data_IF_990433139833
#
_entry.id   IF_990433139833
#
_cell.length_a   1.000
_cell.length_b   1.000
_cell.length_c   1.000
_cell.angle_alpha   90.00
_cell.angle_beta   90.00
_cell.angle_gamma   90.00
#
_symmetry.space_group_name_H-M   'P 1'
#
loop_
_entity.id
_entity.type
_entity.pdbx_description
1 polymer ?
#
# COMPACT_ATOMS: atom_id res chain seq x y z
N UNK A 1 -0.84 4.42 -29.17
CA UNK A 1 -1.30 4.28 -27.37
C UNK A 1 -0.99 3.94 -26.42
N UNK A 2 -0.83 5.19 -25.59
CA UNK A 2 0.57 4.89 -24.00
C UNK A 2 -0.91 4.16 -23.33
N UNK A 3 -0.35 3.21 -22.54
CA UNK A 3 -1.38 2.17 -21.25
C UNK A 3 -0.46 2.06 -20.16
N UNK A 4 -1.49 3.00 -19.40
CA UNK A 4 -1.00 2.36 -17.52
C UNK A 4 -2.02 1.06 -16.90
N UNK A 5 -0.93 0.24 -16.38
CA UNK A 5 -1.05 -0.48 -15.49
C UNK A 5 -1.23 -0.65 -14.07
N UNK A 6 -2.63 -0.17 -13.66
CA UNK A 6 -3.06 -0.35 -12.18
C UNK A 6 -3.07 1.19 -11.67
N UNK A 7 -4.38 1.68 -11.04
CA UNK A 7 -4.70 3.24 -10.99
C UNK A 7 -4.15 3.17 -9.39
N UNK A 8 -3.23 2.86 -8.87
CA UNK A 8 -2.38 3.40 -7.32
C UNK A 8 -2.51 4.83 -7.63
N UNK A 9 -1.78 5.47 -7.07
CA UNK A 9 -1.11 7.21 -7.09
C UNK A 9 -0.42 6.58 -8.45
N UNK A 10 0.89 5.92 -8.14
CA UNK A 10 1.52 5.80 -9.08
C UNK A 10 0.94 6.02 -10.33
N UNK A 11 0.32 5.34 -10.98
CA UNK A 11 -0.71 5.14 -12.40
C UNK A 11 -1.38 6.37 -12.68
N UNK A 12 -2.27 6.93 -11.37
CA UNK A 12 -2.80 8.35 -11.81
C UNK A 12 -2.00 9.23 -11.85
N UNK A 13 -0.77 9.44 -11.04
CA UNK A 13 0.44 10.46 -11.23
C UNK A 13 0.93 10.38 -13.00
N UNK A 14 1.37 9.06 -13.05
CA UNK A 14 1.72 8.99 -14.85
C UNK A 14 0.82 9.30 -15.78
N UNK A 15 -0.81 8.82 -15.48
CA UNK A 15 -1.36 9.47 -16.53
C UNK A 15 -1.93 10.85 -16.66
N UNK A 16 -1.71 11.74 -15.22
CA UNK A 16 -1.60 13.37 -15.72
C UNK A 16 -0.78 13.76 -16.29
N UNK A 17 0.73 12.96 -16.66
CA UNK A 17 1.42 13.70 -17.53
C UNK A 17 0.98 13.01 -18.79
N UNK A 18 0.18 11.94 -18.83
CA UNK A 18 0.49 11.33 -20.50
C UNK A 18 -1.25 11.16 -20.71
N UNK A 19 -1.50 12.28 -20.92
CA UNK A 19 -3.20 12.95 -21.16
C UNK A 19 -4.06 12.00 -22.20
N UNK A 20 -3.39 11.18 -22.91
CA UNK A 20 -4.62 10.56 -23.66
C UNK A 20 -3.84 8.74 -24.12
N UNK A 21 -3.01 8.74 -22.54
CA UNK A 21 -3.62 6.91 -22.31
C UNK A 21 -4.73 7.06 -21.56
N UNK A 22 -4.50 5.22 -21.37
CA UNK A 22 -5.44 4.92 -20.61
C UNK A 22 -5.23 3.98 -19.41
N UNK A 23 -5.77 3.91 -18.56
CA UNK A 23 -5.13 3.40 -17.37
C UNK A 23 -6.34 2.31 -17.17
N UNK A 24 -5.81 0.76 -16.67
CA UNK A 24 -6.28 -0.28 -16.76
C UNK A 24 -6.15 -0.77 -15.17
N UNK A 25 -7.31 -0.58 -14.12
CA UNK A 25 -7.19 -0.89 -12.73
C UNK A 25 -7.95 -2.96 -12.88
N UNK A 26 -7.39 -3.41 -12.05
CA UNK A 26 -7.76 -4.69 -12.11
C UNK A 26 -8.93 -4.84 -10.60
N UNK A 27 -8.43 -3.64 -9.43
CA UNK A 27 -9.36 -3.92 -8.70
C UNK A 27 -10.83 -2.88 -8.58
N UNK A 28 -11.58 -3.08 -7.73
CA UNK A 28 -12.85 -2.14 -7.70
C UNK A 28 -12.43 -0.90 -6.99
N UNK A 29 -11.18 -0.80 -6.70
CA UNK A 29 -11.12 0.46 -6.11
C UNK A 29 -9.85 1.23 -6.80
N UNK A 30 -10.04 2.76 -7.01
CA UNK A 30 -8.40 3.84 -7.08
C UNK A 30 -8.05 3.86 -5.92
N UNK A 31 -6.95 4.27 -6.77
CA UNK A 31 -5.76 4.58 -5.03
C UNK A 31 -5.01 3.48 -4.28
N UNK A 32 -5.14 2.39 -4.97
CA UNK A 32 -4.27 1.27 -4.76
C UNK A 32 -4.49 1.31 -2.93
N UNK A 33 -2.76 0.94 -2.28
CA UNK A 33 -3.04 0.73 -0.49
C UNK A 33 -3.67 1.73 -0.01
N UNK A 34 -3.18 3.26 -0.73
CA UNK A 34 -4.03 4.42 0.16
C UNK A 34 -5.49 4.40 -0.55
N UNK A 35 -6.18 3.48 -1.37
CA UNK A 35 -7.42 4.03 -1.46
C UNK A 35 -8.48 4.17 0.05
N UNK A 36 -9.70 4.78 -0.07
CA UNK A 36 -10.33 5.27 0.97
C UNK A 36 -11.55 4.29 1.00
N UNK A 37 -12.28 4.05 2.19
CA UNK A 37 -13.49 3.06 2.41
C UNK A 37 -14.21 3.95 3.44
N UNK A 38 -15.71 4.03 3.08
CA UNK A 38 -16.63 4.42 4.06
C UNK A 38 -17.19 3.41 5.14
N UNK A 39 -16.25 4.11 5.99
CA UNK A 39 -16.73 3.24 7.74
C UNK A 39 -17.23 3.96 8.40
N UNK A 40 -18.60 3.96 9.33
CA UNK A 40 -19.27 4.16 9.91
C UNK A 40 -19.80 5.78 9.42
N UNK A 41 -19.88 6.23 8.04
CA UNK A 41 -20.58 7.26 7.71
C UNK A 41 -18.83 8.25 7.37
N UNK A 42 -17.82 7.91 7.69
CA UNK A 42 -16.39 8.45 7.49
C UNK A 42 -15.79 7.73 6.58
N UNK A 43 -14.87 8.56 5.74
CA UNK A 43 -13.91 7.84 4.83
C UNK A 43 -13.09 7.65 5.68
N UNK A 44 -12.43 6.13 5.80
CA UNK A 44 -11.41 6.34 6.59
C UNK A 44 -10.03 5.58 5.20
N UNK A 45 -8.73 6.16 5.37
CA UNK A 45 -7.95 5.69 4.30
C UNK A 45 -7.52 4.16 4.75
N UNK A 46 -7.10 3.09 3.71
CA UNK A 46 -6.70 1.68 4.02
C UNK A 46 -5.61 1.71 4.53
N UNK A 47 -4.88 2.42 4.71
CA UNK A 47 -3.31 2.39 5.29
C UNK A 47 -3.25 3.35 5.51
N UNK A 48 -2.38 3.97 6.87
CA UNK A 48 -1.88 5.03 7.26
C UNK A 48 -0.98 5.88 6.40
N UNK A 49 -1.72 7.46 6.17
CA UNK A 49 -0.85 7.99 5.34
C UNK A 49 0.23 9.08 5.99
N UNK A 50 0.64 7.86 6.54
CA UNK A 50 1.88 8.62 7.53
C UNK A 50 3.20 8.91 6.85
N UNK A 51 4.62 9.25 6.60
CA UNK A 51 5.38 9.09 6.52
C UNK A 51 6.73 9.83 7.17
N UNK A 52 7.70 9.56 7.42
CA UNK A 52 8.78 9.58 8.57
C UNK A 52 8.81 11.16 8.19
N UNK A 53 9.30 11.71 6.73
CA UNK A 53 9.56 12.76 6.01
C UNK A 53 8.94 13.51 5.12
N UNK A 54 8.77 15.34 5.06
CA UNK A 54 7.86 15.20 3.70
C UNK A 54 8.61 15.54 2.64
N UNK A 55 7.52 14.28 1.77
CA UNK A 55 7.78 14.63 -0.02
C UNK A 55 8.01 15.84 -0.20
N UNK A 56 9.16 15.64 -1.49
CA UNK A 56 9.44 16.97 -2.04
C UNK A 56 8.58 17.52 -3.14
N UNK A 57 7.35 17.47 -2.92
CA UNK A 57 6.41 18.07 -4.03
C UNK A 57 5.60 19.01 -3.43
N UNK A 58 5.05 19.88 -4.22
CA UNK A 58 3.78 20.75 -3.44
C UNK A 58 2.11 19.96 -4.11
N UNK A 59 2.44 19.35 -4.65
CA UNK A 59 1.44 18.62 -4.40
C UNK A 59 0.48 18.02 -2.97
N UNK A 60 1.16 17.98 -2.13
CA UNK A 60 0.70 17.39 -0.66
C UNK A 60 0.67 17.82 0.32
N UNK A 61 -0.47 18.14 1.49
CA UNK A 61 -0.47 19.06 2.93
C UNK A 61 -0.21 17.96 3.71
N UNK A 62 0.58 18.12 4.74
CA UNK A 62 1.25 17.58 5.52
C UNK A 62 0.77 18.55 7.14
N UNK A 63 0.59 17.59 8.04
CA UNK A 63 0.66 17.87 9.12
C UNK A 63 1.33 17.17 10.37
N UNK A 64 2.07 17.66 11.02
CA UNK A 64 3.26 17.10 11.74
C UNK A 64 2.28 16.64 13.22
N UNK A 65 2.62 15.22 13.24
CA UNK A 65 2.12 14.41 14.31
C UNK A 65 3.05 13.94 15.57
N UNK A 66 2.48 14.00 16.39
CA UNK A 66 3.41 13.40 17.44
C UNK A 66 3.16 11.91 17.70
N UNK A 67 3.51 10.82 18.08
CA UNK A 67 3.29 9.60 18.16
C UNK A 67 4.17 8.84 19.09
N UNK A 68 3.31 7.86 20.65
CA UNK A 68 4.22 7.10 20.91
C UNK A 68 4.27 5.83 20.25
N UNK A 69 5.72 6.10 19.76
CA UNK A 69 6.05 4.55 19.20
C UNK A 69 6.88 3.73 20.42
N UNK A 70 6.28 2.19 20.34
CA UNK A 70 7.01 1.18 21.04
C UNK A 70 7.35 0.21 20.25
N UNK A 71 8.71 -0.26 20.44
CA UNK A 71 9.16 -1.08 20.37
C UNK A 71 9.40 -2.87 21.17
N UNK A 72 8.85 -3.59 20.52
CA UNK A 72 9.13 -4.51 21.68
C UNK A 72 9.40 -5.87 20.54
N UNK A 73 10.80 -6.27 21.40
CA UNK A 73 11.93 -7.85 20.85
C UNK A 73 12.10 -6.87 19.17
N UNK A 74 12.54 -5.77 19.15
CA UNK A 74 13.05 -5.05 17.60
C UNK A 74 13.87 -5.99 16.79
N UNK A 75 15.01 -6.36 17.49
CA UNK A 75 16.15 -7.30 17.16
C UNK A 75 15.67 -8.09 16.75
N UNK A 76 14.54 -8.86 16.67
CA UNK A 76 13.46 -10.10 16.29
C UNK A 76 12.82 -9.46 14.83
N UNK A 77 12.51 -8.05 14.59
CA UNK A 77 11.91 -7.69 13.71
C UNK A 77 11.75 -8.36 12.39
N UNK A 78 12.78 -8.30 11.78
CA UNK A 78 13.90 -8.83 10.45
C UNK A 78 13.34 -10.31 10.16
N UNK A 79 13.83 -11.08 11.53
CA UNK A 79 13.86 -12.44 11.26
C UNK A 79 11.93 -12.90 11.55
N UNK A 80 11.30 -12.02 11.92
CA UNK A 80 10.03 -12.10 11.94
C UNK A 80 9.25 -12.16 10.50
N UNK A 81 10.06 -10.91 9.82
CA UNK A 81 9.17 -10.48 8.50
C UNK A 81 9.82 -11.52 7.27
N UNK A 82 11.18 -11.98 8.06
CA UNK A 82 12.00 -12.75 7.09
C UNK A 82 12.74 -12.33 6.16
N UNK A 83 13.06 -11.12 5.85
CA UNK A 83 14.08 -10.25 5.23
C UNK A 83 15.27 -9.42 6.21
N UNK A 84 16.40 -9.53 5.50
CA UNK A 84 17.33 -9.08 5.52
C UNK A 84 17.30 -7.36 6.25
N UNK A 85 16.45 -6.78 5.42
CA UNK A 85 16.66 -4.97 5.82
C UNK A 85 15.27 -4.99 5.65
N UNK A 86 15.01 -4.15 6.63
CA UNK A 86 13.26 -3.84 6.91
C UNK A 86 13.06 -2.55 6.23
N UNK A 87 12.47 -2.33 4.82
CA UNK A 87 11.85 -1.12 5.16
C UNK A 87 11.87 0.01 5.73
N UNK A 88 12.35 1.24 5.49
CA UNK A 88 12.06 2.25 6.17
C UNK A 88 10.35 2.78 6.29
N UNK A 89 9.95 2.44 5.97
CA UNK A 89 8.16 3.03 5.91
C UNK A 89 7.64 2.02 7.09
N UNK A 90 7.85 0.69 7.67
CA UNK A 90 8.31 -0.33 8.72
C UNK A 90 8.83 0.39 9.73
N UNK A 91 9.61 1.45 10.00
CA UNK A 91 9.87 1.47 11.27
C UNK A 91 9.76 3.40 11.83
N UNK A 92 8.56 3.31 11.95
CA UNK A 92 7.74 4.35 12.50
C UNK A 92 9.42 5.35 13.42
N UNK A 93 9.00 6.84 13.72
CA UNK A 93 9.59 7.27 14.68
C UNK A 93 8.38 7.94 15.49
N UNK A 94 8.59 8.85 16.53
CA UNK A 94 7.86 9.96 17.76
C UNK A 94 7.28 10.64 16.51
N UNK A 95 7.66 11.44 15.74
CA UNK A 95 7.66 12.37 15.15
C UNK A 95 7.83 12.09 13.49
N UNK A 96 5.98 12.31 12.98
CA UNK A 96 5.96 11.84 11.39
C UNK A 96 5.23 13.08 10.85
N UNK A 97 4.46 12.89 9.85
CA UNK A 97 4.15 13.66 8.86
C UNK A 97 3.13 13.33 8.41
N UNK A 98 1.36 13.35 8.83
CA UNK A 98 0.28 12.83 8.16
C UNK A 98 0.18 13.88 7.06
N UNK A 99 -0.21 13.28 5.75
CA UNK A 99 -0.71 13.79 4.34
C UNK A 99 -2.45 14.05 4.68
N UNK A 100 -2.79 15.20 5.11
CA UNK A 100 -4.21 15.67 5.00
C UNK A 100 -5.00 15.56 3.52
N UNK A 101 -4.47 15.72 2.40
CA UNK A 101 -5.02 16.12 1.15
C UNK A 101 -4.78 14.79 0.19
N UNK A 102 -4.61 13.84 0.99
CA UNK A 102 -4.35 12.42 -0.26
C UNK A 102 -5.42 12.08 -0.54
N UNK A 103 -6.40 12.21 -0.01
CA UNK A 103 -7.99 11.24 -0.72
C UNK A 103 -8.45 12.37 -1.20
N UNK A 104 -8.03 13.58 -1.35
CA UNK A 104 -8.37 15.03 -2.59
C UNK A 104 -7.57 14.17 -4.02
N UNK A 105 -6.27 14.36 -3.51
CA UNK A 105 -5.31 14.00 -4.54
C UNK A 105 -5.51 12.92 -5.63
N UNK A 106 -6.46 11.62 -4.68
CA UNK A 106 -6.42 10.57 -5.41
C UNK A 106 -7.53 10.85 -6.02
N UNK A 107 -8.79 11.61 -5.78
CA UNK A 107 -9.98 11.84 -6.33
C UNK A 107 -9.74 12.74 -7.45
N UNK A 108 -9.07 13.85 -7.44
CA UNK A 108 -8.98 14.87 -8.52
C UNK A 108 -8.12 14.56 -9.80
N UNK A 109 -7.24 13.70 -9.35
CA UNK A 109 -6.38 12.60 -10.18
C UNK A 109 -6.89 11.48 -11.21
N UNK A 110 -8.26 10.89 -10.35
CA UNK A 110 -8.82 9.82 -10.85
C UNK A 110 -10.21 10.61 -11.81
N UNK A 111 -10.84 11.27 -11.77
CA UNK A 111 -11.71 12.38 -12.67
C UNK A 111 -11.04 13.22 -13.94
N UNK A 112 -10.01 13.37 -13.77
CA UNK A 112 -9.08 13.37 -14.93
C UNK A 112 -8.42 11.94 -16.12
N UNK A 113 -8.41 11.25 -15.24
CA UNK A 113 -7.86 9.93 -16.02
C UNK A 113 -9.05 9.31 -16.48
N UNK A 114 -8.64 8.33 -18.00
CA UNK A 114 -8.90 7.72 -18.45
C UNK A 114 -9.10 6.27 -17.81
N UNK A 115 -9.93 5.81 -16.82
CA UNK A 115 -9.66 4.63 -16.01
C UNK A 115 -10.66 4.07 -16.61
N UNK A 116 -10.25 2.55 -16.87
CA UNK A 116 -11.10 1.42 -17.10
C UNK A 116 -10.89 0.22 -15.76
N UNK A 117 -11.82 -0.18 -15.30
CA UNK A 117 -12.27 -1.13 -14.65
C UNK A 117 -12.31 -2.08 -14.94
N UNK A 118 -11.17 -3.20 -15.19
CA UNK A 118 -11.14 -4.80 -15.44
C UNK A 118 -11.26 -5.78 -14.96
N UNK A 119 -11.60 -7.02 -15.28
CA UNK A 119 -11.37 -8.28 -14.33
C UNK A 119 -9.92 -8.86 -14.33
N UNK A 120 -9.25 -8.92 -15.98
CA UNK A 120 -8.48 -9.57 -15.74
C UNK A 120 -7.51 -8.98 -17.37
N UNK A 121 -6.97 -9.43 -17.88
CA UNK A 121 -6.11 -9.26 -19.14
C UNK A 121 -4.54 -10.04 -19.15
N UNK A 122 -4.11 -9.89 -20.61
CA UNK A 122 -2.98 -10.74 -20.54
C UNK A 122 -2.50 -9.87 -21.79
N UNK A 123 -1.07 -9.81 -21.92
CA UNK A 123 -0.22 -8.92 -22.56
C UNK A 123 0.31 -10.24 -23.61
N UNK A 124 0.29 -10.25 -24.93
CA UNK A 124 0.87 -10.68 -26.07
C UNK A 124 1.40 -9.84 -27.37
N UNK A 125 2.83 -9.60 -27.37
CA UNK A 125 3.67 -9.44 -28.16
C UNK A 125 2.70 -7.50 -27.73
N UNK A 126 2.34 -6.53 -28.92
CA UNK A 126 1.81 -5.28 -29.13
C UNK A 126 0.36 -5.17 -28.63
N UNK A 127 -0.33 -6.51 -28.06
CA UNK A 127 -1.57 -5.96 -27.49
C UNK A 127 -2.35 -6.53 -25.93
N UNK A 128 -2.98 -6.19 -25.86
CA UNK A 128 -3.76 -6.41 -24.75
C UNK A 128 -4.91 -6.77 -24.58
N UNK A 129 -5.15 -8.22 -24.20
CA UNK A 129 -6.27 -8.72 -24.24
C UNK A 129 -7.04 -8.66 -23.05
N UNK A 130 -8.60 -8.14 -23.02
CA UNK A 130 -8.79 -7.89 -22.05
C UNK A 130 -10.14 -9.28 -21.64
N UNK A 131 -10.39 -9.73 -20.48
CA UNK A 131 -11.43 -10.88 -20.42
C UNK A 131 -12.54 -10.78 -21.30
N UNK A 132 -12.73 -9.22 -21.16
CA UNK A 132 -14.51 -8.95 -22.47
C UNK A 132 -13.78 -9.51 -23.97
N UNK A 133 -12.76 -9.55 -24.25
CA UNK A 133 -12.47 -9.58 -25.73
C UNK A 133 -12.33 -8.73 -26.41
N UNK A 134 -12.15 -8.05 -25.71
CA UNK A 134 -11.89 -6.30 -26.54
C UNK A 134 -10.32 -6.43 -26.80
N UNK A 135 -9.86 -5.80 -27.42
CA UNK A 135 -8.41 -5.83 -28.03
C UNK A 135 -7.44 -4.42 -28.05
N UNK A 136 -6.65 -4.21 -26.93
CA UNK A 136 -6.12 -2.24 -27.30
C UNK A 136 -4.65 -2.73 -27.49
N UNK A 137 -4.61 -1.91 -28.82
CA UNK A 137 -3.15 -1.93 -29.13
C UNK A 137 -2.28 -0.83 -28.26
N UNK A 138 -1.05 -1.16 -28.60
CA UNK A 138 -0.36 -0.29 -27.32
C UNK A 138 1.28 -0.25 -28.14
N UNK A 139 1.63 1.25 -27.78
CA UNK A 139 3.12 1.31 -28.76
C UNK A 139 3.82 1.44 -27.10
N UNK A 140 3.47 1.72 -26.31
CA UNK A 140 4.32 2.00 -24.75
C UNK A 140 3.29 1.63 -23.10
N UNK A 141 4.10 0.61 -22.39
CA UNK A 141 2.93 0.32 -21.38
C UNK A 141 3.75 1.14 -20.43
N UNK A 142 3.48 1.54 -18.95
CA UNK A 142 3.46 2.58 -18.06
C UNK A 142 3.19 1.26 -16.91
N UNK A 143 3.75 0.53 -16.27
CA UNK A 143 3.62 -0.40 -15.62
C UNK A 143 3.85 -0.13 -14.23
N UNK A 144 2.76 0.44 -12.86
CA UNK A 144 2.74 0.61 -11.80
C UNK A 144 2.71 -1.05 -11.22
N UNK A 145 2.33 -1.95 -11.43
CA UNK A 145 1.82 -3.40 -11.49
C UNK A 145 2.63 -4.38 -11.05
N UNK A 146 2.37 -5.56 -10.34
CA UNK A 146 3.59 -6.28 -10.16
C UNK A 146 4.84 -6.61 -11.60
N UNK A 147 6.12 -6.41 -11.28
CA UNK A 147 7.01 -6.94 -12.62
C UNK A 147 7.03 -8.16 -12.79
N UNK A 148 6.07 -9.58 -12.10
CA UNK A 148 6.69 -10.84 -12.63
C UNK A 148 5.52 -11.60 -13.22
N UNK A 149 4.73 -9.86 -13.56
CA UNK A 149 3.22 -10.31 -14.86
C UNK A 149 4.12 -10.04 -16.28
N UNK A 150 5.55 -9.13 -16.05
CA UNK A 150 5.97 -8.82 -17.34
C UNK A 150 6.87 -10.52 -17.57
N UNK A 151 7.56 -10.72 -16.23
CA UNK A 151 8.84 -11.56 -16.21
C UNK A 151 8.87 -12.90 -15.37
N UNK A 152 8.65 -14.24 -16.28
CA UNK A 152 8.46 -15.17 -15.73
C UNK A 152 9.92 -15.88 -15.76
N UNK A 153 11.27 -15.01 -16.47
CA UNK A 153 12.53 -15.78 -16.42
C UNK A 153 12.65 -15.72 -14.33
N UNK A 154 12.48 -14.81 -13.80
CA UNK A 154 12.54 -14.67 -12.45
C UNK A 154 11.69 -15.00 -11.35
N UNK A 155 12.18 -15.04 -10.38
CA UNK A 155 12.00 -15.75 -8.81
C UNK A 155 11.32 -14.23 -8.28
N UNK A 156 10.29 -13.83 -8.18
CA UNK A 156 9.88 -12.53 -7.45
C UNK A 156 9.65 -12.80 -6.38
N UNK A 157 10.08 -12.47 -4.99
CA UNK A 157 9.61 -13.07 -4.00
C UNK A 157 8.84 -11.94 -2.96
N UNK A 158 8.17 -12.00 -2.19
CA UNK A 158 7.56 -11.21 -1.26
C UNK A 158 6.59 -11.60 0.00
N UNK A 159 6.61 -10.55 0.82
CA UNK A 159 5.59 -11.32 1.97
C UNK A 159 4.86 -10.84 2.15
N UNK A 160 3.34 -11.31 2.08
CA UNK A 160 2.18 -10.92 1.98
C UNK A 160 1.65 -10.11 3.14
N UNK A 161 0.54 -9.13 4.01
CA UNK A 161 0.20 -8.52 4.70
C UNK A 161 -1.21 -8.62 4.39
N UNK A 162 -1.80 -9.22 5.73
CA UNK A 162 -2.93 -9.17 6.34
C UNK A 162 -3.55 -7.54 6.91
N UNK A 163 -3.73 -6.78 6.54
CA UNK A 163 -3.99 -5.40 6.96
C UNK A 163 -5.37 -5.60 7.82
N UNK A 164 -5.46 -5.15 9.20
CA UNK A 164 -7.24 -4.82 9.66
C UNK A 164 -7.58 -3.27 10.02
N UNK A 165 -8.44 -2.94 10.04
CA UNK A 165 -8.56 -1.51 9.96
C UNK A 165 -9.95 -1.75 11.38
N UNK A 166 -9.81 -1.08 12.97
CA UNK A 166 -10.68 -1.29 13.57
C UNK A 166 -11.10 0.27 13.55
N UNK A 167 -12.23 0.79 13.65
CA UNK A 167 -12.68 1.75 14.69
C UNK A 167 -13.18 1.05 15.90
N UNK A 168 -12.69 2.07 16.75
CA UNK A 168 -12.96 1.70 18.33
C UNK A 168 -13.46 3.04 18.73
N UNK A 169 -13.91 2.98 20.17
CA UNK A 169 -14.63 3.78 21.19
C UNK A 169 -12.90 4.98 20.93
N UNK A 170 -13.51 6.45 21.39
CA UNK A 170 -12.32 7.02 21.65
C UNK A 170 -11.54 7.33 22.89
N UNK A 171 -10.21 7.25 22.51
CA UNK A 171 -9.06 7.21 23.68
C UNK A 171 -8.21 8.47 23.29
N UNK A 172 -7.29 8.84 24.41
CA UNK A 172 -6.65 9.18 24.37
C UNK A 172 -5.18 9.21 23.92
N UNK A 173 -4.20 9.78 22.96
CA UNK A 173 -3.71 9.34 22.79
C UNK A 173 -2.93 8.62 21.86
N UNK A 174 -2.21 8.80 20.71
CA UNK A 174 -1.82 7.90 19.33
C UNK A 174 -0.62 7.34 19.19
N UNK A 175 -0.63 5.90 19.58
CA UNK A 175 0.47 5.24 19.50
C UNK A 175 0.93 4.48 18.68
N UNK A 176 1.97 3.69 18.20
CA UNK A 176 2.34 3.38 17.26
C UNK A 176 3.27 1.58 18.36
N UNK A 177 2.54 0.31 17.78
CA UNK A 177 3.14 -0.58 18.37
C UNK A 177 4.25 -1.34 17.16
N UNK A 178 5.62 -1.54 17.31
CA UNK A 178 6.40 -2.51 16.46
C UNK A 178 6.89 -3.73 17.29
N UNK A 179 6.34 -4.93 17.41
CA UNK A 179 6.26 -6.31 17.45
C UNK A 179 7.47 -6.98 16.84
N UNK A 180 8.66 -7.16 17.04
CA UNK A 180 9.40 -8.44 16.53
C UNK A 180 9.09 -9.86 17.38
N UNK A 181 8.12 -10.28 18.18
CA UNK A 181 8.11 -11.74 18.65
C UNK A 181 7.40 -12.44 17.52
N UNK A 182 7.68 -13.66 17.28
CA UNK A 182 7.30 -14.82 16.52
C UNK A 182 6.08 -15.21 16.87
N UNK A 183 6.07 -15.58 18.27
CA UNK A 183 4.84 -15.53 19.40
C UNK A 183 3.93 -14.94 18.82
N UNK A 184 3.95 -13.70 18.64
CA UNK A 184 2.59 -12.35 18.51
C UNK A 184 2.51 -12.32 16.79
N UNK A 185 0.95 -12.57 16.56
CA UNK A 185 1.22 -12.67 15.25
C UNK A 185 0.99 -11.40 14.29
N UNK A 186 0.77 -10.12 14.69
CA UNK A 186 0.70 -8.47 14.03
C UNK A 186 2.37 -8.27 13.85
N UNK A 187 2.39 -7.46 13.13
CA UNK A 187 3.95 -6.99 13.26
C UNK A 187 4.11 -5.43 13.62
N UNK A 188 2.72 -4.66 13.21
CA UNK A 188 3.00 -3.69 13.71
C UNK A 188 1.46 -2.73 13.88
N UNK A 189 0.66 -2.38 14.99
CA UNK A 189 -0.30 -1.65 15.30
C UNK A 189 -0.17 -0.10 15.32
N UNK A 190 -1.11 0.53 14.55
CA UNK A 190 -0.69 2.20 14.71
C UNK A 190 -2.51 2.72 15.03
N UNK A 191 -2.61 2.83 16.60
CA UNK A 191 -3.92 3.12 17.03
C UNK A 191 -3.31 4.85 16.72
N UNK A 192 -4.61 5.57 16.13
CA UNK A 192 -4.99 7.16 15.78
C UNK A 192 -5.92 7.84 16.27
N UNK A 193 -5.75 9.04 16.84
CA UNK A 193 -7.12 9.53 17.84
C UNK A 193 -7.04 10.70 16.95
N UNK A 194 -6.85 11.12 15.77
CA UNK A 194 -6.83 12.65 15.16
C UNK A 194 -7.76 11.75 13.90
N UNK A 195 -7.60 10.85 13.22
CA UNK A 195 -8.73 10.79 12.02
C UNK A 195 -10.06 11.50 11.82
N UNK A 196 -10.68 11.25 13.04
CA UNK A 196 -12.26 11.36 13.59
C UNK A 196 -12.19 11.57 14.63
N UNK A 197 -13.28 12.69 15.29
CA UNK A 197 -13.65 13.36 16.45
C UNK A 197 -14.73 12.12 16.97
N UNK A 198 -15.19 11.40 16.62
CA UNK A 198 -15.82 10.25 17.58
C UNK A 198 -15.50 8.82 18.11
N UNK A 199 -14.49 8.71 17.31
CA UNK A 199 -13.62 7.64 17.53
C UNK A 199 -12.55 7.32 16.61
N UNK A 200 -11.28 6.32 17.37
CA UNK A 200 -10.18 5.95 16.95
C UNK A 200 -10.28 5.25 15.75
N UNK A 201 -9.21 5.01 15.04
CA UNK A 201 -9.13 4.13 13.53
C UNK A 201 -7.32 3.30 14.45
N UNK A 202 -7.58 1.74 14.08
CA UNK A 202 -6.35 0.94 14.41
C UNK A 202 -6.02 0.47 13.27
N UNK A 203 -4.94 0.53 12.71
CA UNK A 203 -4.51 -0.26 11.69
C UNK A 203 -3.45 -1.29 11.93
N UNK A 204 -3.72 -2.67 11.88
CA UNK A 204 -2.91 -3.75 12.01
C UNK A 204 -2.35 -4.58 10.83
N UNK A 205 -0.70 -4.50 11.30
CA UNK A 205 -0.34 -4.52 9.96
C UNK A 205 0.24 -6.48 10.56
N UNK A 206 -0.56 -7.63 9.80
CA UNK A 206 0.00 -9.22 9.63
C UNK A 206 0.80 -9.57 8.77
N UNK A 207 1.70 -9.82 8.70
CA UNK A 207 2.75 -10.67 7.61
C UNK A 207 2.65 -11.79 8.05
N UNK A 208 2.06 -12.65 6.53
CA UNK A 208 2.17 -13.88 6.20
C UNK A 208 3.06 -14.41 4.77
N UNK A 209 3.55 -15.57 4.63
CA UNK A 209 4.08 -15.79 3.23
C UNK A 209 2.97 -16.31 2.86
N UNK A 210 2.57 -17.90 3.05
CA UNK A 210 1.54 -18.29 2.58
C UNK A 210 0.06 -18.78 3.04
N UNK A 211 0.62 -19.10 4.44
CA UNK A 211 -1.05 -19.03 5.28
C UNK A 211 -2.15 -18.04 5.48
N UNK A 212 -2.45 -17.29 5.36
CA UNK A 212 -3.80 -15.94 5.95
C UNK A 212 -3.74 -16.46 7.41
N UNK A 213 -3.75 -14.84 8.21
CA UNK A 213 -3.41 -15.66 9.44
C UNK A 213 -4.90 -15.32 10.25
N UNK A 214 -5.17 -16.47 11.04
CA UNK A 214 -6.59 -16.76 11.55
C UNK A 214 -6.46 -15.20 12.37
N UNK A 215 -8.41 -14.43 12.14
CA UNK A 215 -8.05 -13.39 12.78
C UNK A 215 -8.71 -13.56 14.35
N UNK A 216 -9.06 -14.69 14.50
CA UNK A 216 -8.88 -15.28 16.03
C UNK A 216 -7.74 -14.81 17.09
N UNK A 217 -6.55 -15.43 16.24
CA UNK A 217 -5.20 -15.61 16.67
C UNK A 217 -5.41 -13.91 16.73
N UNK A 218 -4.91 -13.30 15.90
CA UNK A 218 -4.78 -11.78 15.74
C UNK A 218 -5.36 -11.24 16.77
N UNK A 219 -6.94 -11.41 17.46
CA UNK A 219 -7.42 -10.71 18.16
C UNK A 219 -7.16 -11.25 19.89
N UNK A 220 -6.98 -12.66 19.75
CA UNK A 220 -6.15 -12.71 20.72
C UNK A 220 -4.89 -12.55 21.47
N UNK A 221 -4.09 -12.08 20.40
CA UNK A 221 -2.65 -11.28 20.58
C UNK A 221 -2.70 -10.01 20.79
N UNK A 222 -4.19 -9.47 20.15
CA UNK A 222 -4.00 -7.69 20.26
C UNK A 222 -4.32 -7.39 21.54
N UNK A 223 -5.15 -8.72 22.66
CA UNK A 223 -6.67 -8.81 23.91
C UNK A 223 -5.16 -8.95 24.52
N UNK A 224 -4.15 -10.19 24.96
CA UNK A 224 -3.10 -10.39 25.30
C UNK A 224 -1.93 -9.23 25.79
N UNK A 225 -2.18 -8.61 24.57
CA UNK A 225 -1.01 -7.18 24.28
C UNK A 225 -1.29 -5.88 25.07
N UNK A 226 -2.95 -6.25 25.72
CA UNK A 226 -3.55 -4.42 25.93
C UNK A 226 -3.85 -3.95 24.66
N UNK A 227 -3.93 -4.56 23.70
CA UNK A 227 -3.46 -3.31 22.77
C UNK A 227 -5.77 -2.96 22.44
N UNK A 228 -6.18 -3.97 22.15
CA UNK A 228 -7.49 -3.99 21.81
C UNK A 228 -8.68 -4.89 22.33
N UNK A 229 -9.67 -4.82 23.27
CA UNK A 229 -10.59 -5.63 23.86
C UNK A 229 -11.52 -5.31 23.19
N UNK A 230 -12.63 -6.33 23.03
CA UNK A 230 -13.86 -6.53 22.07
C UNK A 230 -14.97 -5.32 22.31
N UNK A 231 -14.97 -5.13 23.18
CA UNK A 231 -16.20 -4.18 23.68
C UNK A 231 -16.07 -2.92 23.40
N UNK A 232 -14.71 -2.32 22.84
CA UNK A 232 -13.91 -1.31 22.77
C UNK A 232 -14.47 -1.45 21.46
N UNK A 233 -14.36 -2.37 20.08
CA UNK A 233 -14.50 -2.53 18.82
C UNK A 233 -16.31 -1.83 18.63
N UNK A 234 -16.34 -0.92 17.50
CA UNK A 234 -17.00 -0.20 17.07
C UNK A 234 -17.14 -1.11 15.68
N UNK A 235 -16.38 -1.55 14.65
CA UNK A 235 -16.04 -1.88 13.42
C UNK A 235 -15.13 -2.71 12.88
N UNK A 236 -15.08 -3.15 12.39
CA UNK A 236 -13.63 -4.40 11.74
C UNK A 236 -13.79 -4.56 9.78
N UNK A 237 -12.86 -4.02 9.60
CA UNK A 237 -12.61 -4.47 8.39
C UNK A 237 -11.46 -4.68 7.83
N UNK A 238 -10.72 -5.81 6.95
CA UNK A 238 -9.50 -6.70 6.17
C UNK A 238 -9.46 -6.25 5.32
N UNK A 239 -8.15 -6.64 4.70
CA UNK A 239 -7.83 -7.04 3.11
C UNK A 239 -6.33 -7.47 3.21
N UNK A 240 -6.35 -8.07 2.06
CA UNK A 240 -4.71 -8.64 1.97
C UNK A 240 -3.88 -7.90 1.06
N UNK A 241 -2.78 -7.41 1.43
CA UNK A 241 -2.12 -7.32 0.53
C UNK A 241 -0.97 -8.42 0.13
N UNK A 242 -1.42 -8.71 -1.24
CA UNK A 242 -0.31 -9.87 -1.35
C UNK A 242 1.84 -9.46 -1.81
N UNK A 243 1.72 -8.53 -2.46
CA UNK A 243 3.12 -7.94 -2.97
C UNK A 243 3.21 -6.71 -0.96
N UNK A 244 3.15 -7.05 0.06
CA UNK A 244 3.08 -5.95 0.47
C UNK A 244 4.66 -5.72 1.36
N UNK A 245 5.45 -6.77 1.70
CA UNK A 245 6.81 -6.34 1.39
C UNK A 245 7.80 -7.25 0.84
N UNK A 246 8.59 -6.17 -0.58
CA UNK A 246 9.25 -6.72 -1.51
C UNK A 246 10.37 -7.91 -1.48
N UNK A 247 10.67 -9.08 -1.54
CA UNK A 247 12.34 -8.83 -1.35
C UNK A 247 13.07 -9.31 -2.30
N UNK A 248 13.96 -8.20 -2.69
CA UNK A 248 15.00 -7.80 -3.62
C UNK A 248 16.03 -9.06 -3.55
N UNK A 249 15.90 -9.61 -4.95
CA UNK A 249 16.45 -10.40 -5.45
C UNK A 249 17.70 -9.62 -6.53
N UNK A 250 19.07 -8.99 -6.62
CA UNK A 250 19.74 -8.64 -7.64
C UNK A 250 19.30 -7.98 -8.67
N UNK A 251 19.68 -6.64 -8.45
CA UNK A 251 19.34 -5.30 -9.31
C UNK A 251 20.01 -5.90 -10.85
N UNK A 252 20.34 -6.98 -11.29
CA UNK A 252 20.10 -7.23 -12.61
C UNK A 252 19.09 -7.42 -13.42
N UNK A 253 18.78 -6.01 -13.65
CA UNK A 253 17.36 -5.61 -14.89
C UNK A 253 17.73 -6.65 -16.05
N UNK A 254 16.59 -7.26 -15.89
CA UNK A 254 16.56 -8.28 -17.06
C UNK A 254 16.25 -7.60 -18.58
N UNK A 255 17.08 -7.97 -19.60
CA UNK A 255 16.61 -7.21 -21.13
C UNK A 255 15.17 -6.75 -20.97
N UNK A 256 15.05 -4.82 -21.30
CA UNK A 256 13.55 -4.91 -21.83
C UNK A 256 13.57 -5.20 -22.87
N UNK A 257 12.19 -5.43 -22.94
CA UNK A 257 11.58 -5.01 -23.72
C UNK A 257 11.15 -3.29 -23.88
N UNK A 258 11.27 -2.47 -24.84
CA UNK A 258 12.06 -0.86 -24.43
C UNK A 258 10.83 -0.31 -24.70
N UNK A 259 9.46 -1.18 -24.80
CA UNK A 259 8.22 -0.41 -24.78
C UNK A 259 7.23 -0.33 -23.56
N UNK A 260 7.48 -0.97 -22.22
CA UNK A 260 7.33 -1.43 -21.29
C UNK A 260 8.54 -0.71 -20.13
N UNK A 261 7.55 0.37 -19.62
CA UNK A 261 8.48 1.25 -18.51
C UNK A 261 7.88 0.96 -17.39
N UNK A 262 8.55 0.44 -16.40
CA UNK A 262 8.39 -0.33 -15.04
C UNK A 262 8.57 0.65 -13.98
N UNK A 263 7.34 1.43 -13.40
CA UNK A 263 7.26 2.57 -12.66
C UNK A 263 6.82 1.90 -11.46
N UNK A 264 6.82 2.91 -10.27
CA UNK A 264 6.96 2.69 -8.73
C UNK A 264 7.19 1.45 -8.34
N UNK A 265 6.90 1.64 -7.03
CA UNK A 265 7.21 -0.07 -5.53
C UNK A 265 7.23 -0.82 -6.57
N UNK A 266 5.79 -1.37 -7.43
CA UNK A 266 5.49 -2.73 -7.81
C UNK A 266 5.93 -2.89 -9.40
N UNK A 267 6.36 -2.29 -10.01
CA UNK A 267 6.86 -1.91 -10.79
C UNK A 267 8.83 -2.42 -11.22
N UNK A 268 9.32 -1.43 -9.98
CA UNK A 268 10.47 -1.64 -9.56
C UNK A 268 10.96 -2.92 -8.80
N UNK A 269 9.86 -3.27 -8.37
CA UNK A 269 10.20 -4.30 -7.40
C UNK A 269 11.20 -3.84 -6.53
N UNK A 270 10.69 -2.51 -5.79
CA UNK A 270 11.79 -1.80 -4.99
C UNK A 270 10.32 -1.36 -3.31
N UNK A 271 11.06 -1.53 -2.14
CA UNK A 271 10.22 -1.23 -1.28
C UNK A 271 10.56 0.16 -0.95
N UNK A 272 9.69 1.37 -1.89
CA UNK A 272 9.39 3.06 -1.73
C UNK A 272 8.74 2.98 -1.06
N UNK A 273 8.74 3.88 -0.15
CA UNK A 273 7.95 4.47 0.57
C UNK A 273 6.88 5.21 -0.03
N UNK A 274 6.14 6.10 0.48
CA UNK A 274 5.28 6.85 -0.93
C UNK A 274 5.43 8.06 -1.11
N UNK A 275 6.84 8.89 -0.64
CA UNK A 275 7.36 9.90 -1.07
C UNK A 275 8.37 9.58 -2.29
N UNK A 276 9.03 8.33 -2.06
CA UNK A 276 9.64 7.64 -3.48
C UNK A 276 9.05 7.72 -4.35
N UNK A 277 7.76 6.80 -4.26
CA UNK A 277 7.14 6.17 -5.10
C UNK A 277 6.04 7.47 -5.65
N UNK A 278 6.12 8.72 -5.52
CA UNK A 278 5.68 9.92 -5.96
C UNK A 278 6.57 10.28 -6.93
N UNK A 279 7.96 10.50 -6.17
CA UNK A 279 9.16 10.73 -6.91
C UNK A 279 8.93 10.13 -8.40
N UNK A 280 9.36 8.76 -8.09
CA UNK A 280 9.74 7.70 -9.21
C UNK A 280 8.58 8.05 -10.17
N UNK A 281 7.25 8.08 -9.70
CA UNK A 281 6.27 8.19 -10.62
C UNK A 281 6.18 9.37 -11.30
N UNK A 282 6.54 10.93 -10.73
CA UNK A 282 6.93 11.55 -11.55
C UNK A 282 7.74 11.75 -12.73
N UNK A 283 8.79 11.18 -12.80
CA UNK A 283 9.70 10.89 -13.30
C UNK A 283 9.81 9.90 -14.26
N UNK A 284 9.00 9.16 -14.45
CA UNK A 284 8.78 8.04 -15.22
C UNK A 284 7.99 8.27 -17.04
#
# INVERSE_FOLDING_TARGET
>A
MEVILGAGISGLLISSRKRDSIVLENQHRIGGVFSYDEISGFNIPLHPPLVKEKCFTNLLDFAQIETNVIYEKENYLSAKLTIDKIPDWLLPDNKMYYIKNLSEIIQNLSLKARIRLIGSYFIRNDKLVLNTGEIILWDRIYSTIPRRIFDNSKIFRSISIAEAIFTTKKRQGSQIVVNGDKGVSFSHVFSIDWLNPSFDVLYVLVPFLNIVPSWDKVYSDLKRKRILLRDEIISFRYRIIKDGILIDEDNKIGEKDDNIIFCGRLGKWKNFNLCQTIDDSLNC
#
